data_IF_912133395769
#
_entry.id   IF_912133395769
#
_cell.length_a   1.000
_cell.length_b   1.000
_cell.length_c   1.000
_cell.angle_alpha   90.00
_cell.angle_beta   90.00
_cell.angle_gamma   90.00
#
_symmetry.space_group_name_H-M   'P 1'
#
loop_
_entity.id
_entity.type
_entity.pdbx_description
1 polymer ?
#
# COMPACT_ATOMS: atom_id res chain seq x y z
N UNK A 1 20.28 -24.17 4.36
CA UNK A 1 20.10 -23.78 4.40
C UNK A 1 19.39 -23.79 4.58
N UNK A 2 19.37 -23.30 4.42
CA UNK A 2 18.89 -22.65 4.18
C UNK A 2 18.52 -21.81 4.20
N UNK A 3 18.23 -21.76 4.50
CA UNK A 3 18.05 -20.36 4.21
C UNK A 3 17.91 -20.35 3.59
N UNK A 4 17.62 -20.27 3.45
CA UNK A 4 17.16 -19.50 2.52
C UNK A 4 16.26 -19.50 2.27
N UNK A 5 15.68 -18.63 2.99
CA UNK A 5 15.09 -18.22 2.45
C UNK A 5 15.00 -17.05 2.00
N UNK A 6 14.13 -16.98 1.01
CA UNK A 6 13.78 -15.52 0.36
C UNK A 6 13.31 -14.70 1.48
N UNK A 7 13.59 -13.68 1.05
CA UNK A 7 12.94 -12.39 2.25
C UNK A 7 12.30 -11.98 1.00
N UNK A 8 11.00 -11.32 1.76
CA UNK A 8 10.24 -11.01 0.82
C UNK A 8 10.78 -9.78 0.37
N UNK A 9 9.82 -8.73 -0.34
CA UNK A 9 10.66 -7.38 -0.56
C UNK A 9 9.90 -6.60 0.50
N UNK A 10 11.11 -5.64 1.13
CA UNK A 10 10.22 -4.73 1.67
C UNK A 10 10.58 -3.18 1.30
N UNK A 11 10.71 -2.13 2.37
CA UNK A 11 11.11 -0.77 2.12
C UNK A 11 10.93 -0.43 3.80
N UNK A 12 11.64 0.28 4.00
CA UNK A 12 12.02 0.52 5.69
C UNK A 12 11.08 -0.21 6.37
N UNK A 13 11.24 -1.68 6.55
CA UNK A 13 10.46 -2.38 7.22
C UNK A 13 9.27 -2.52 7.16
N UNK A 14 8.49 -2.48 5.22
CA UNK A 14 7.58 -2.46 5.08
C UNK A 14 7.12 -3.32 4.35
N UNK A 15 6.14 -4.33 4.62
CA UNK A 15 5.99 -5.30 3.26
C UNK A 15 5.31 -5.20 2.81
N UNK A 16 4.81 -5.84 1.27
CA UNK A 16 3.90 -5.53 0.71
C UNK A 16 2.31 -5.97 1.39
N UNK A 17 2.46 -7.14 2.15
CA UNK A 17 1.25 -6.90 2.78
C UNK A 17 0.98 -5.91 3.54
N UNK A 18 2.29 -5.53 4.33
CA UNK A 18 1.64 -4.73 5.54
C UNK A 18 1.18 -3.16 4.48
N UNK A 19 1.71 -3.26 3.17
CA UNK A 19 1.43 -1.68 2.68
C UNK A 19 -0.41 -2.08 2.26
N UNK A 20 -0.23 -2.97 1.85
CA UNK A 20 -1.74 -3.62 1.35
C UNK A 20 -2.50 -2.82 2.15
N UNK A 21 -2.42 -3.30 3.48
CA UNK A 21 -3.53 -3.86 4.83
C UNK A 21 -3.48 -1.89 4.87
N UNK A 22 -2.69 -1.41 4.93
CA UNK A 22 -2.65 0.18 5.57
C UNK A 22 -3.35 0.84 4.64
N UNK A 23 -3.42 0.52 2.68
CA UNK A 23 -3.88 0.86 1.97
C UNK A 23 -5.52 0.84 2.20
N UNK A 24 -6.08 -0.38 2.18
CA UNK A 24 -7.25 -0.83 3.00
C UNK A 24 -7.78 -0.10 3.59
N UNK A 25 -7.08 -0.06 4.88
CA UNK A 25 -7.34 1.07 6.04
C UNK A 25 -7.89 2.05 6.24
N UNK A 26 -6.82 2.72 5.22
CA UNK A 26 -7.39 4.17 4.83
C UNK A 26 -8.33 4.60 3.59
N UNK A 27 -8.62 3.38 2.83
CA UNK A 27 -9.56 3.74 1.46
C UNK A 27 -11.13 3.39 2.53
N UNK A 28 -11.19 2.45 3.52
CA UNK A 28 -12.20 2.53 4.37
C UNK A 28 -12.07 3.37 5.14
N UNK A 29 -11.58 4.31 5.95
CA UNK A 29 -11.57 5.53 6.96
C UNK A 29 -12.46 6.86 5.45
N UNK A 30 -11.96 6.68 4.41
CA UNK A 30 -12.14 7.74 3.35
C UNK A 30 -13.74 7.48 3.11
N UNK A 31 -13.64 6.09 3.25
CA UNK A 31 -15.58 6.00 2.51
C UNK A 31 -16.60 6.56 3.82
N UNK A 32 -15.53 5.61 5.02
CA UNK A 32 -16.76 5.70 6.44
C UNK A 32 -16.73 7.12 6.62
N UNK A 33 -15.71 7.83 6.53
CA UNK A 33 -15.99 9.75 6.97
C UNK A 33 -16.91 10.37 5.77
N UNK A 34 -17.13 9.63 4.43
CA UNK A 34 -17.74 10.78 3.28
C UNK A 34 -18.94 10.50 3.48
N UNK A 35 -19.35 9.19 4.10
CA UNK A 35 -20.81 8.61 4.18
C UNK A 35 -21.56 8.97 5.88
N UNK A 36 -20.84 9.16 6.69
CA UNK A 36 -21.01 8.85 8.31
C UNK A 36 -20.63 10.25 8.98
N UNK A 37 -19.47 10.83 8.18
CA UNK A 37 -18.62 12.23 8.80
C UNK A 37 -18.04 12.01 9.58
N UNK A 38 -17.54 10.80 10.22
CA UNK A 38 -16.61 10.58 11.36
C UNK A 38 -15.76 9.22 11.27
N UNK A 39 -14.51 8.36 11.57
CA UNK A 39 -14.13 7.25 11.61
C UNK A 39 -13.24 7.09 12.23
N UNK A 40 -13.69 6.00 13.33
CA UNK A 40 -12.18 5.98 14.35
C UNK A 40 -11.12 5.08 13.98
N UNK A 41 -10.02 5.67 14.26
CA UNK A 41 -8.94 4.63 13.68
C UNK A 41 -8.01 4.24 14.78
N UNK A 42 -7.76 3.48 15.59
CA UNK A 42 -7.13 3.34 16.28
C UNK A 42 -7.62 4.21 17.91
N UNK A 43 -6.95 5.09 18.24
CA UNK A 43 -7.33 5.68 18.96
C UNK A 43 -7.46 7.36 18.85
N UNK A 44 -7.77 7.38 17.38
CA UNK A 44 -7.70 9.01 16.77
C UNK A 44 -9.49 8.44 16.03
N UNK A 45 -10.07 9.70 16.09
CA UNK A 45 -10.88 10.45 15.39
C UNK A 45 -10.53 10.71 14.23
N UNK A 46 -11.51 10.45 12.93
CA UNK A 46 -11.26 11.40 11.77
C UNK A 46 -12.25 11.79 11.30
N UNK A 47 -12.43 13.03 10.95
CA UNK A 47 -13.65 13.66 10.59
C UNK A 47 -13.73 14.49 9.22
N UNK A 48 -14.55 15.16 8.87
CA UNK A 48 -14.24 15.57 7.48
C UNK A 48 -13.50 16.65 7.15
N UNK A 49 -12.98 17.16 7.69
CA UNK A 49 -11.89 18.04 8.00
C UNK A 49 -10.39 16.97 7.68
N UNK A 50 -10.36 16.03 8.09
CA UNK A 50 -9.37 15.27 8.00
C UNK A 50 -9.34 14.73 6.62
N UNK A 51 -10.23 14.91 6.00
CA UNK A 51 -9.70 14.69 4.35
C UNK A 51 -8.83 14.55 3.61
N UNK A 52 -8.53 15.77 3.79
CA UNK A 52 -7.08 15.82 3.14
C UNK A 52 -6.08 14.77 3.56
N UNK A 53 -5.73 15.11 4.88
CA UNK A 53 -5.42 14.49 5.30
C UNK A 53 -5.11 12.85 4.83
N UNK A 54 -6.44 12.18 5.11
CA UNK A 54 -6.75 11.00 4.73
C UNK A 54 -5.93 10.78 3.18
N UNK A 55 -6.74 11.65 2.19
CA UNK A 55 -5.91 11.55 0.81
C UNK A 55 -5.05 11.46 0.74
N UNK A 56 -4.13 12.19 2.00
CA UNK A 56 -2.76 12.35 1.27
C UNK A 56 -1.75 10.35 1.80
N UNK A 57 -2.36 10.02 2.62
CA UNK A 57 -2.27 8.76 3.21
C UNK A 57 -2.46 7.77 2.32
N UNK A 58 -3.68 8.36 1.69
CA UNK A 58 -4.01 6.99 0.64
C UNK A 58 -3.29 7.25 -1.02
N UNK A 59 -2.85 8.06 -0.87
CA UNK A 59 -1.75 7.96 -1.92
C UNK A 59 -0.21 7.79 -1.56
N UNK A 60 -0.37 7.84 -0.38
CA UNK A 60 1.10 7.30 0.16
C UNK A 60 1.45 5.79 0.47
N UNK A 61 0.27 5.51 0.45
CA UNK A 61 0.27 3.47 0.40
C UNK A 61 0.10 3.11 -0.57
N UNK A 62 -0.42 3.92 -1.57
CA UNK A 62 -1.17 3.25 -2.98
C UNK A 62 0.51 3.37 -3.61
N UNK A 63 1.36 4.38 -3.51
CA UNK A 63 1.84 4.74 -3.77
C UNK A 63 3.46 2.98 -3.81
N UNK A 64 3.38 3.09 -1.98
CA UNK A 64 4.12 1.73 -1.23
C UNK A 64 3.68 1.04 -1.98
N UNK A 65 2.88 0.37 -2.53
CA UNK A 65 2.05 -0.55 -2.89
C UNK A 65 2.79 -0.84 -3.99
N UNK A 66 2.87 -0.13 -4.98
CA UNK A 66 3.55 -0.08 -6.26
C UNK A 66 4.75 -0.43 -6.45
N UNK A 67 5.23 0.36 -5.39
CA UNK A 67 6.93 0.13 -5.44
C UNK A 67 6.77 -1.24 -4.96
N UNK A 68 5.93 -1.73 -4.22
CA UNK A 68 6.98 -2.74 -3.31
C UNK A 68 6.33 -3.93 -4.59
N UNK A 69 5.01 -3.98 -5.01
CA UNK A 69 4.89 -5.07 -6.53
C UNK A 69 5.98 -5.00 -6.81
N UNK A 70 6.11 -3.98 -7.63
CA UNK A 70 7.39 -3.77 -8.70
C UNK A 70 8.42 -4.56 -8.43
N UNK A 71 9.30 -4.37 -7.04
CA UNK A 71 10.21 -5.08 -6.46
C UNK A 71 9.95 -6.27 -6.47
N UNK A 72 8.74 -7.44 -6.50
CA UNK A 72 8.76 -8.50 -5.92
C UNK A 72 8.76 -9.38 -7.34
N UNK A 73 7.80 -8.15 -8.37
CA UNK A 73 8.06 -8.70 -9.68
C UNK A 73 9.36 -8.93 -10.49
N UNK A 74 10.56 -8.12 -9.51
CA UNK A 74 12.21 -8.49 -10.71
C UNK A 74 12.68 -8.98 -9.66
N UNK A 75 12.63 -9.18 -8.52
CA UNK A 75 13.21 -10.09 -7.63
C UNK A 75 13.10 -11.68 -8.19
N UNK A 76 12.33 -12.31 -8.54
CA UNK A 76 12.18 -13.46 -9.04
C UNK A 76 12.77 -13.35 -10.21
N UNK A 77 12.57 -12.92 -11.13
CA UNK A 77 12.60 -13.18 -12.25
C UNK A 77 13.27 -12.50 -13.24
N UNK A 78 13.90 -12.37 -13.72
CA UNK A 78 14.50 -11.38 -14.01
C UNK A 78 14.43 -11.89 -15.02
N UNK A 79 13.59 -12.13 -16.11
CA UNK A 79 13.30 -11.91 -17.20
C UNK A 79 13.00 -11.09 -17.91
N UNK A 80 12.75 -11.02 -18.24
CA UNK A 80 12.27 -10.29 -18.71
C UNK A 80 11.96 -10.37 -19.55
N UNK A 81 11.39 -9.96 -19.71
CA UNK A 81 10.89 -9.98 -20.80
C UNK A 81 10.22 -9.33 -20.86
N UNK A 82 9.69 -8.82 -21.18
CA UNK A 82 9.30 -7.99 -21.17
C UNK A 82 8.89 -7.69 -21.62
N UNK A 83 7.74 -6.98 -21.64
CA UNK A 83 7.27 -6.81 -21.91
C UNK A 83 6.99 -6.11 -21.95
N UNK A 84 6.32 -5.62 -22.08
CA UNK A 84 5.42 -5.13 -22.53
C UNK A 84 5.04 -3.88 -22.50
N UNK A 85 4.64 -3.82 -22.50
CA UNK A 85 4.25 -3.15 -22.48
C UNK A 85 2.87 -2.93 -22.43
N UNK A 86 3.10 -2.47 -22.61
CA UNK A 86 1.98 -2.02 -22.60
C UNK A 86 1.48 -0.88 -22.60
N UNK A 87 1.30 -0.10 -22.55
CA UNK A 87 0.73 0.18 -22.54
C UNK A 87 0.28 1.01 -22.51
N UNK A 88 -0.06 0.83 -22.37
CA UNK A 88 -0.78 1.32 -22.41
C UNK A 88 -0.97 1.85 -21.87
#
# INVERSE_FOLDING_TARGET
>A
MRGLKKKKPEFRGITLEIARKHLEEWLEAELEITTHQSYRLGNESLTMADLDMVGRRIEYWRQMVAKLEKMEQSRGRNRIYHVVPRDY
#
